data_IF_156927561066
#
_entry.id   IF_156927561066
#
_cell.length_a   1.000
_cell.length_b   1.000
_cell.length_c   1.000
_cell.angle_alpha   90.00
_cell.angle_beta   90.00
_cell.angle_gamma   90.00
#
_symmetry.space_group_name_H-M   'P 1'
#
loop_
_entity.id
_entity.type
_entity.pdbx_description
1 polymer ?
#
# COMPACT_ATOMS: atom_id res chain seq x y z
N UNK A 1 -16.08 31.38 4.66
CA UNK A 1 -15.81 29.93 4.59
C UNK A 1 -15.84 29.42 3.03
N UNK A 2 -13.83 29.28 2.51
CA UNK A 2 -14.39 28.93 1.02
C UNK A 2 -14.67 26.99 1.47
N UNK A 3 -16.20 27.04 0.44
CA UNK A 3 -16.45 25.43 0.33
C UNK A 3 -16.47 25.52 -0.73
N UNK A 4 -16.03 24.27 -1.30
CA UNK A 4 -16.49 23.62 -2.84
C UNK A 4 -17.31 23.23 -3.07
N UNK A 5 -18.45 23.81 -3.97
CA UNK A 5 -19.95 23.29 -4.34
C UNK A 5 -19.91 22.12 -5.54
N UNK A 6 -20.71 21.00 -4.66
CA UNK A 6 -20.63 19.86 -6.26
C UNK A 6 -21.41 20.11 -7.16
N UNK A 7 -22.27 21.49 -7.49
CA UNK A 7 -22.31 21.81 -8.73
C UNK A 7 -21.27 23.01 -9.08
N UNK A 8 -20.16 23.31 -8.58
CA UNK A 8 -19.51 25.05 -9.10
C UNK A 8 -19.12 24.44 -10.41
N UNK A 9 -18.27 25.60 -10.73
CA UNK A 9 -16.97 26.05 -11.85
C UNK A 9 -15.79 25.74 -11.12
N UNK A 10 -15.79 25.50 -9.65
CA UNK A 10 -14.33 25.16 -8.60
C UNK A 10 -13.87 24.08 -8.74
N UNK A 11 -12.63 24.23 -9.70
CA UNK A 11 -11.22 23.12 -9.76
C UNK A 11 -10.61 22.97 -8.50
N UNK A 12 -11.15 21.92 -7.67
CA UNK A 12 -9.96 21.51 -6.72
C UNK A 12 -9.21 20.22 -7.30
N UNK A 13 -7.53 20.95 -7.67
CA UNK A 13 -6.43 20.08 -7.93
C UNK A 13 -6.32 18.81 -6.92
N UNK A 14 -6.34 17.50 -7.83
CA UNK A 14 -6.22 16.14 -7.37
C UNK A 14 -4.77 16.01 -6.04
N UNK A 15 -3.93 17.05 -6.90
CA UNK A 15 -2.54 16.95 -6.02
C UNK A 15 -2.36 17.15 -4.70
N UNK A 16 -4.28 18.24 -4.44
CA UNK A 16 -3.79 18.96 -3.37
C UNK A 16 -4.90 18.45 -2.31
N UNK A 17 -5.65 17.64 -2.92
CA UNK A 17 -6.88 16.24 -2.07
C UNK A 17 -6.15 15.30 -1.88
N UNK A 18 -4.83 14.53 -2.65
CA UNK A 18 -3.73 13.74 -1.88
C UNK A 18 -3.15 14.37 -0.23
N UNK A 19 -2.30 15.40 -1.16
CA UNK A 19 -1.73 16.20 0.43
C UNK A 19 -2.81 16.23 2.01
N UNK A 20 -3.93 16.73 1.45
CA UNK A 20 -4.76 17.17 2.58
C UNK A 20 -5.43 15.63 3.42
N UNK A 21 -5.52 14.68 1.88
CA UNK A 21 -5.77 13.13 2.47
C UNK A 21 -4.44 12.58 3.50
N UNK A 22 -3.37 12.66 3.24
CA UNK A 22 -2.16 12.59 3.59
C UNK A 22 -1.82 13.05 5.38
N UNK A 23 -2.35 14.26 4.89
CA UNK A 23 -1.98 15.51 6.28
C UNK A 23 -2.96 14.59 7.42
N UNK A 24 -4.40 14.74 6.92
CA UNK A 24 -5.87 14.06 7.94
C UNK A 24 -5.19 12.77 8.54
N UNK A 25 -4.09 11.42 8.05
CA UNK A 25 -4.42 10.36 7.97
C UNK A 25 -5.37 9.34 7.30
N UNK A 26 -5.96 9.99 6.65
CA UNK A 26 -7.03 8.91 6.00
C UNK A 26 -6.86 9.02 4.27
N UNK A 27 -7.50 7.72 3.96
CA UNK A 27 -7.90 7.35 2.60
C UNK A 27 -9.00 7.65 1.69
N UNK A 28 -9.89 8.51 1.84
CA UNK A 28 -11.28 9.17 1.70
C UNK A 28 -11.44 9.29 -0.13
N UNK A 29 -9.94 9.66 -0.40
CA UNK A 29 -9.58 10.49 -1.51
C UNK A 29 -9.61 8.74 -2.36
N UNK A 30 -8.70 8.10 -2.04
CA UNK A 30 -8.23 6.78 -2.56
C UNK A 30 -9.13 6.19 -2.55
N UNK A 31 -10.09 5.76 -1.36
CA UNK A 31 -11.35 4.82 -1.87
C UNK A 31 -12.52 5.39 -2.38
N UNK A 32 -13.05 6.82 -2.75
CA UNK A 32 -13.67 7.17 -3.58
C UNK A 32 -13.32 6.78 -4.98
N UNK A 33 -11.89 7.15 -5.61
CA UNK A 33 -11.05 6.77 -6.90
C UNK A 33 -11.55 5.08 -7.42
N UNK A 34 -11.20 4.30 -5.79
CA UNK A 34 -11.10 3.13 -6.38
C UNK A 34 -12.67 2.31 -6.81
N UNK A 35 -13.70 3.15 -6.08
CA UNK A 35 -15.06 2.65 -5.39
C UNK A 35 -15.75 3.65 -7.01
N UNK A 36 -15.50 4.42 -8.01
CA UNK A 36 -15.72 4.90 -8.86
C UNK A 36 -15.29 4.19 -10.18
N UNK A 37 -14.30 3.52 -10.03
CA UNK A 37 -13.55 2.65 -10.91
C UNK A 37 -13.91 1.02 -10.57
N UNK A 38 -15.42 0.64 -9.84
CA UNK A 38 -15.71 -0.47 -9.54
C UNK A 38 -14.64 -1.24 -8.67
N UNK A 39 -13.58 -0.76 -8.54
CA UNK A 39 -12.61 -1.32 -7.69
C UNK A 39 -12.78 -1.07 -5.76
N UNK A 40 -11.48 -1.46 -4.94
CA UNK A 40 -11.47 -1.49 -3.59
C UNK A 40 -10.25 -0.93 -3.49
N UNK A 41 -10.07 -0.10 -2.58
CA UNK A 41 -8.42 0.30 -2.40
C UNK A 41 -8.25 -0.52 -1.15
N UNK A 42 -7.41 -0.91 -0.97
CA UNK A 42 -6.49 -1.85 0.61
C UNK A 42 -4.80 -1.16 0.53
N UNK A 43 -5.50 -0.24 2.02
CA UNK A 43 -4.51 0.22 2.63
C UNK A 43 -3.27 -0.89 2.79
N UNK A 44 -1.92 -0.47 2.50
CA UNK A 44 -1.01 -1.12 3.00
C UNK A 44 -0.41 -0.98 4.46
N UNK A 45 -0.23 -1.96 4.99
CA UNK A 45 -0.17 -1.62 6.61
C UNK A 45 1.81 -1.27 6.56
N UNK A 46 2.00 -0.27 7.30
CA UNK A 46 3.11 0.08 7.22
C UNK A 46 4.42 -0.79 8.24
N UNK A 47 4.88 -1.51 7.49
CA UNK A 47 5.95 -2.73 8.29
C UNK A 47 6.40 -2.20 8.96
N UNK A 48 6.40 -2.69 10.85
CA UNK A 48 7.27 -2.38 11.58
C UNK A 48 8.49 -3.48 11.35
N UNK A 49 9.59 -3.17 11.89
CA UNK A 49 10.85 -4.44 11.60
C UNK A 49 10.13 -5.72 12.48
N UNK A 50 9.57 -6.61 11.31
CA UNK A 50 9.27 -7.83 11.90
C UNK A 50 10.12 -8.98 11.98
N UNK A 51 10.73 -10.05 12.93
CA UNK A 51 11.38 -10.81 13.11
C UNK A 51 11.17 -11.56 11.49
N UNK A 52 12.39 -12.39 11.12
CA UNK A 52 12.40 -13.65 9.96
C UNK A 52 11.78 -14.70 10.39
N UNK A 53 11.22 -15.22 11.61
CA UNK A 53 10.33 -15.74 12.05
C UNK A 53 9.18 -15.89 12.00
N UNK A 54 8.51 -14.91 11.89
CA UNK A 54 6.82 -14.70 12.18
C UNK A 54 6.90 -14.90 10.46
N UNK A 55 7.05 -14.45 9.28
CA UNK A 55 7.03 -14.83 8.39
C UNK A 55 5.37 -15.95 7.83
N UNK A 56 5.88 -17.14 8.04
CA UNK A 56 5.18 -18.13 8.14
C UNK A 56 4.21 -17.91 9.44
N UNK A 57 3.99 -17.41 10.47
CA UNK A 57 3.18 -17.30 11.53
C UNK A 57 2.54 -16.73 10.84
N UNK A 58 2.44 -15.63 10.36
CA UNK A 58 1.50 -14.31 9.61
C UNK A 58 0.75 -15.31 8.14
N UNK A 59 1.49 -15.87 8.29
CA UNK A 59 0.41 -16.93 6.96
C UNK A 59 -0.38 -17.37 7.02
N UNK A 60 -0.05 -18.17 8.39
CA UNK A 60 -1.26 -19.19 8.94
C UNK A 60 -2.58 -18.18 9.60
N UNK A 61 -2.13 -16.93 10.21
CA UNK A 61 -2.90 -16.45 10.19
C UNK A 61 -3.76 -15.73 9.41
N UNK A 62 -3.55 -15.31 8.19
CA UNK A 62 -4.31 -15.08 6.35
C UNK A 62 -5.13 -16.29 6.66
N UNK A 63 -4.72 -17.33 6.82
CA UNK A 63 -5.51 -18.31 6.20
C UNK A 63 -6.60 -18.91 7.25
N UNK A 64 -6.30 -18.57 8.64
CA UNK A 64 -7.44 -18.69 9.50
C UNK A 64 -8.50 -17.96 9.10
N UNK A 65 -7.77 -16.44 8.25
CA UNK A 65 -9.24 -15.22 8.79
C UNK A 65 -10.21 -15.42 7.05
N UNK A 66 -9.23 -16.04 6.44
CA UNK A 66 -9.40 -16.92 4.59
C UNK A 66 -11.00 -17.97 5.33
N UNK A 67 -10.32 -18.96 6.02
CA UNK A 67 -11.70 -19.73 6.99
C UNK A 67 -12.83 -19.13 7.90
N UNK A 68 -12.56 -17.89 8.14
CA UNK A 68 -13.80 -17.44 9.07
C UNK A 68 -14.45 -16.40 8.23
N UNK A 69 -14.16 -16.04 6.88
CA UNK A 69 -14.57 -15.36 5.47
C UNK A 69 -15.07 -16.42 5.08
N UNK A 70 -15.00 -17.74 4.72
CA UNK A 70 -15.67 -18.72 3.90
C UNK A 70 -16.81 -18.96 4.81
N UNK A 71 -16.25 -19.27 6.06
CA UNK A 71 -18.02 -19.97 6.99
C UNK A 71 -18.79 -18.79 6.82
N UNK A 72 -18.39 -17.15 6.94
CA UNK A 72 -19.62 -16.00 7.38
C UNK A 72 -20.27 -15.55 5.79
N UNK A 73 -19.39 -16.34 4.98
CA UNK A 73 -19.96 -16.13 3.28
C UNK A 73 -21.27 -17.40 3.19
N UNK A 74 -20.89 -18.36 4.18
CA UNK A 74 -21.75 -19.76 4.23
C UNK A 74 -23.02 -19.13 4.61
N UNK A 75 -23.23 -18.78 5.62
CA UNK A 75 -24.09 -18.65 6.70
C UNK A 75 -24.82 -17.52 5.87
N UNK A 76 -24.71 -16.21 5.58
CA UNK A 76 -25.23 -15.25 4.58
C UNK A 76 -26.07 -15.58 3.60
N UNK A 77 -25.50 -16.99 3.22
CA UNK A 77 -25.92 -17.58 1.82
C UNK A 77 -27.20 -18.54 1.97
N UNK A 78 -27.35 -18.84 3.14
CA UNK A 78 -28.08 -19.98 4.13
C UNK A 78 -29.85 -19.44 3.41
N UNK A 79 -30.42 -18.74 3.76
CA UNK A 79 -31.70 -18.40 3.13
C UNK A 79 -32.17 -17.83 1.61
N UNK A 80 -31.34 -17.88 0.80
CA UNK A 80 -30.70 -17.01 -0.22
C UNK A 80 -30.85 -15.71 -0.65
N UNK A 81 -30.92 -14.83 0.80
CA UNK A 81 -30.69 -13.30 0.28
C UNK A 81 -29.73 -12.81 1.35
N UNK A 82 -28.64 -12.19 1.07
CA UNK A 82 -27.76 -11.40 1.43
C UNK A 82 -28.43 -10.22 2.14
N UNK A 83 -28.48 -10.11 3.16
CA UNK A 83 -29.12 -8.38 3.70
C UNK A 83 -28.08 -7.52 3.74
N UNK A 84 -28.48 -6.12 4.12
CA UNK A 84 -27.36 -4.80 3.70
C UNK A 84 -25.95 -5.01 4.55
N UNK A 85 -26.75 -5.99 6.23
CA UNK A 85 -25.64 -5.54 7.24
C UNK A 85 -24.89 -6.41 7.26
N UNK A 86 -25.47 -7.72 6.49
CA UNK A 86 -24.54 -9.39 6.18
C UNK A 86 -23.36 -8.82 5.35
N UNK A 87 -23.86 -7.94 3.95
CA UNK A 87 -23.36 -7.59 2.90
C UNK A 87 -22.26 -6.68 3.23
N UNK A 88 -22.59 -5.73 4.18
CA UNK A 88 -21.33 -4.79 5.30
C UNK A 88 -20.10 -5.79 5.70
N UNK A 89 -20.48 -6.50 7.03
CA UNK A 89 -19.69 -7.73 7.42
C UNK A 89 -18.67 -8.86 6.61
N UNK A 90 -19.57 -8.74 5.46
CA UNK A 90 -18.67 -9.97 4.56
C UNK A 90 -17.70 -8.85 4.18
N UNK A 91 -17.87 -7.43 3.32
CA UNK A 91 -16.84 -6.40 2.77
C UNK A 91 -15.65 -6.40 3.65
N UNK A 92 -16.24 -6.18 5.14
CA UNK A 92 -15.54 -5.86 6.17
C UNK A 92 -14.51 -7.23 6.32
N UNK A 93 -14.62 -7.92 6.44
CA UNK A 93 -14.09 -9.16 6.72
C UNK A 93 -12.96 -9.67 5.76
N UNK A 94 -13.58 -9.65 4.13
CA UNK A 94 -12.91 -9.34 2.98
C UNK A 94 -11.93 -8.28 3.01
N UNK A 95 -11.89 -7.61 3.26
CA UNK A 95 -10.54 -6.24 3.41
C UNK A 95 -10.07 -6.46 3.88
N UNK A 96 -10.28 -7.11 5.39
CA UNK A 96 -9.24 -7.48 6.29
C UNK A 96 -8.39 -8.49 6.07
N UNK A 97 -8.54 -9.71 5.46
CA UNK A 97 -8.27 -10.57 4.55
C UNK A 97 -7.55 -10.67 3.85
N UNK A 98 -7.74 -9.54 2.51
CA UNK A 98 -7.32 -8.93 1.50
C UNK A 98 -5.79 -7.79 2.36
N UNK A 99 -5.82 -7.25 3.13
CA UNK A 99 -5.04 -6.47 3.94
C UNK A 99 -3.54 -7.33 4.59
N UNK A 100 -4.27 -8.52 5.28
CA UNK A 100 -3.31 -8.99 6.09
C UNK A 100 -2.64 -9.84 5.18
N UNK A 101 -3.01 -10.14 3.85
CA UNK A 101 -2.20 -10.90 2.75
C UNK A 101 -1.80 -10.19 1.94
N UNK A 102 -1.60 -8.64 1.85
CA UNK A 102 -0.93 -8.21 1.33
C UNK A 102 0.35 -7.83 2.09
N UNK A 103 0.26 -7.70 3.76
CA UNK A 103 1.31 -7.80 4.62
C UNK A 103 2.09 -8.56 4.84
N UNK A 104 1.57 -9.77 4.45
CA UNK A 104 2.42 -10.62 4.32
C UNK A 104 3.19 -10.73 2.93
N UNK A 105 2.93 -10.47 1.84
CA UNK A 105 3.54 -10.28 0.60
C UNK A 105 4.10 -8.93 0.77
N UNK A 106 4.20 -7.68 1.13
CA UNK A 106 5.05 -6.88 1.53
C UNK A 106 6.12 -7.37 2.03
N UNK A 107 6.30 -7.97 3.30
CA UNK A 107 6.83 -8.69 4.16
C UNK A 107 7.86 -9.57 3.58
N UNK A 108 7.49 -10.92 2.55
CA UNK A 108 8.31 -11.68 2.12
C UNK A 108 9.33 -10.58 1.29
N UNK A 109 8.63 -9.70 0.17
CA UNK A 109 9.46 -8.66 -0.50
C UNK A 109 10.30 -8.12 -0.14
N UNK A 110 10.28 -7.50 1.24
CA UNK A 110 11.44 -7.02 1.93
C UNK A 110 12.60 -7.66 2.59
N UNK A 111 12.22 -9.03 2.87
CA UNK A 111 13.40 -9.84 3.33
C UNK A 111 13.94 -10.57 2.19
N UNK A 112 13.14 -11.07 1.15
CA UNK A 112 13.60 -12.02 -0.08
C UNK A 112 14.11 -11.23 -1.12
N UNK A 113 13.48 -9.54 -1.58
CA UNK A 113 14.39 -9.06 -2.55
C UNK A 113 15.47 -8.76 -2.21
N UNK A 114 16.50 -8.64 -3.24
CA UNK A 114 17.62 -8.87 -3.53
C UNK A 114 18.11 -7.01 -3.04
N UNK A 115 19.22 -6.22 -2.49
CA UNK A 115 19.40 -4.93 -2.46
C UNK A 115 19.03 -4.54 -4.06
N UNK A 116 18.34 -3.35 -4.26
CA UNK A 116 18.24 -3.12 -5.81
C UNK A 116 19.79 -2.35 -6.02
N UNK A 117 20.79 -3.10 -6.96
CA UNK A 117 21.86 -2.66 -7.47
C UNK A 117 21.72 -1.26 -7.38
N UNK A 118 22.24 -0.37 -6.92
CA UNK A 118 22.31 1.14 -6.69
C UNK A 118 23.34 1.24 -7.81
N UNK A 119 23.44 1.49 -9.34
CA UNK A 119 24.16 1.55 -9.93
C UNK A 119 23.93 3.13 -9.47
N UNK A 120 24.43 4.01 -8.89
CA UNK A 120 24.68 4.63 -8.69
C UNK A 120 26.48 5.56 -9.52
N UNK A 121 26.23 4.59 -10.65
CA UNK A 121 27.37 5.28 -11.62
C UNK A 121 26.58 6.20 -12.53
N UNK A 122 25.44 6.38 -12.94
CA UNK A 122 25.01 7.25 -13.86
C UNK A 122 24.60 8.82 -13.12
N UNK A 123 25.03 9.27 -11.99
CA UNK A 123 25.57 10.48 -11.53
C UNK A 123 27.13 10.44 -11.59
N UNK A 124 27.49 10.05 -12.18
CA UNK A 124 28.89 10.77 -12.79
C UNK A 124 28.36 11.85 -14.26
N UNK A 125 28.21 12.93 -13.68
CA UNK A 125 28.16 14.06 -15.45
C UNK A 125 29.72 13.72 -15.62
N UNK A 126 29.51 13.95 -17.40
CA UNK A 126 30.51 13.91 -18.22
C UNK A 126 31.30 14.92 -18.45
N UNK A 127 32.24 15.21 -17.55
CA UNK A 127 32.70 16.84 -17.15
C UNK A 127 34.19 16.88 -16.20
N UNK A 128 35.15 16.47 -16.75
CA UNK A 128 36.18 16.87 -15.34
C UNK A 128 37.11 15.72 -15.23
N UNK A 129 38.27 15.42 -16.22
CA UNK A 129 39.23 14.42 -16.04
C UNK A 129 40.35 15.37 -14.94
N UNK A 130 40.65 14.83 -13.92
CA UNK A 130 41.45 15.08 -13.31
C UNK A 130 42.96 14.61 -13.29
N UNK A 131 43.56 15.59 -13.89
CA UNK A 131 44.59 14.86 -14.48
C UNK A 131 45.56 15.08 -13.56
N UNK A 132 45.89 14.35 -12.80
CA UNK A 132 47.09 14.33 -11.22
C UNK A 132 48.49 14.00 -11.85
N UNK A 133 48.70 15.54 -12.66
CA UNK A 133 50.58 15.25 -12.84
C UNK A 133 51.07 15.40 -11.40
N UNK A 134 52.11 13.92 -11.79
CA UNK A 134 52.97 13.29 -10.77
C UNK A 134 54.26 13.77 -11.02
N UNK A 135 54.49 15.00 -10.34
CA UNK A 135 55.34 16.04 -10.63
C UNK A 135 56.91 15.29 -9.26
N UNK A 136 57.77 14.76 -10.07
CA UNK A 136 58.94 14.66 -9.03
C UNK A 136 59.50 15.45 -8.23
N UNK A 137 60.03 15.33 -6.96
CA UNK A 137 60.89 15.55 -6.07
C UNK A 137 61.52 15.48 -5.08
N UNK A 138 62.40 14.20 -4.59
CA UNK A 138 63.64 15.08 -3.82
C UNK A 138 63.55 14.81 -2.01
N UNK A 139 63.95 13.69 -1.51
CA UNK A 139 64.92 13.92 -1.22
C UNK A 139 65.64 12.75 -0.74
#
# INVERSE_FOLDING_TARGET
>A
FNRLRADGDQIFPLGWAMILQRAAGTHYIADAVAQSAGGVFVSLPEIEEVENADINQRLLEVIEQIGSYSKQIRSAIEDGVVEPHEQTAINDELYLSISKLQEHAALVYKIFCAPEKSDARECAAPGVVAFCVCGETNA
#
